data_IF_620076449493
#
_entry.id   IF_620076449493
#
_cell.length_a   1.000
_cell.length_b   1.000
_cell.length_c   1.000
_cell.angle_alpha   90.00
_cell.angle_beta   90.00
_cell.angle_gamma   90.00
#
_symmetry.space_group_name_H-M   'P 1'
#
loop_
_entity.id
_entity.type
_entity.pdbx_description
1 polymer ?
#
# COMPACT_ATOMS: atom_id res chain seq x y z
N UNK A 1 29.17 40.67 20.61
CA UNK A 1 28.79 39.98 21.94
C UNK A 1 27.91 38.76 21.62
N UNK A 2 27.94 38.16 22.40
CA UNK A 2 28.52 36.10 21.73
C UNK A 2 26.98 35.78 21.45
N UNK A 3 26.52 35.01 20.48
CA UNK A 3 25.22 34.60 19.79
C UNK A 3 25.15 33.42 20.82
N UNK A 4 24.39 33.42 22.23
CA UNK A 4 23.14 31.85 22.40
C UNK A 4 22.63 31.70 21.69
N UNK A 5 23.43 30.35 21.30
CA UNK A 5 21.93 29.42 20.53
C UNK A 5 20.93 29.35 21.64
N UNK A 6 19.12 29.47 21.33
CA UNK A 6 18.71 29.03 22.84
C UNK A 6 18.67 27.07 21.82
N UNK A 7 18.84 26.27 23.00
CA UNK A 7 18.71 24.78 23.08
C UNK A 7 17.14 24.65 22.55
N UNK A 8 16.78 24.39 20.94
CA UNK A 8 15.88 23.94 20.28
C UNK A 8 14.93 23.11 21.42
N UNK A 9 14.29 23.55 21.76
CA UNK A 9 13.05 22.65 22.89
C UNK A 9 12.61 21.82 21.48
N UNK A 10 13.53 20.28 21.80
CA UNK A 10 13.09 19.01 20.79
C UNK A 10 12.98 18.10 21.44
N UNK A 11 12.50 18.17 22.32
CA UNK A 11 12.07 17.04 23.36
C UNK A 11 10.68 16.77 23.96
N UNK A 12 10.02 15.90 23.28
CA UNK A 12 8.99 15.11 23.35
C UNK A 12 7.09 15.63 23.51
N UNK A 13 7.04 15.53 21.53
CA UNK A 13 5.92 15.39 20.95
C UNK A 13 5.46 14.20 20.61
N UNK A 14 6.42 13.09 21.37
CA UNK A 14 5.90 11.51 21.67
C UNK A 14 5.32 11.05 22.72
N UNK A 15 4.25 10.40 22.51
CA UNK A 15 3.80 9.98 23.31
C UNK A 15 4.42 8.78 24.11
N UNK A 16 4.48 8.83 25.45
CA UNK A 16 5.11 7.28 25.93
C UNK A 16 4.28 6.14 25.60
N UNK A 17 3.54 5.66 24.90
CA UNK A 17 3.34 4.43 24.61
C UNK A 17 3.77 4.40 23.21
N UNK A 18 4.46 4.95 22.32
CA UNK A 18 5.17 4.73 21.68
C UNK A 18 6.96 4.34 21.88
N UNK A 19 7.06 2.97 21.20
CA UNK A 19 8.18 2.13 21.37
C UNK A 19 8.47 2.32 19.82
N UNK A 20 9.77 2.94 19.44
CA UNK A 20 10.43 3.12 18.14
C UNK A 20 11.22 2.27 18.16
N UNK A 21 12.28 1.81 19.17
CA UNK A 21 12.87 0.93 18.84
C UNK A 21 13.24 -0.22 18.04
N UNK A 22 12.53 -0.85 18.03
CA UNK A 22 12.14 -1.94 16.49
C UNK A 22 12.07 -1.34 15.13
N UNK A 23 12.29 -0.33 14.77
CA UNK A 23 11.63 0.60 13.36
C UNK A 23 13.07 -0.16 12.32
N UNK A 24 12.57 -0.94 11.41
CA UNK A 24 13.52 -1.28 10.57
C UNK A 24 13.17 -0.04 9.05
N UNK A 25 14.40 0.55 8.52
CA UNK A 25 14.26 0.93 7.33
C UNK A 25 13.98 0.79 6.22
N UNK A 26 12.99 0.64 5.56
CA UNK A 26 12.77 0.33 4.35
C UNK A 26 11.87 -1.06 4.79
N UNK A 27 11.66 -1.20 5.49
CA UNK A 27 10.59 -2.73 5.60
C UNK A 27 9.62 -3.36 4.96
N UNK A 28 9.15 -2.63 4.05
CA UNK A 28 8.30 -2.54 2.89
C UNK A 28 8.32 -2.02 1.69
N UNK A 29 9.67 -1.47 1.23
CA UNK A 29 10.82 -1.04 0.32
C UNK A 29 10.40 -1.91 -1.08
N UNK A 30 10.68 -3.58 -0.60
CA UNK A 30 11.04 -4.33 -1.51
C UNK A 30 9.40 -4.55 -2.42
N UNK A 31 8.23 -4.89 -1.06
CA UNK A 31 7.27 -4.99 -1.50
C UNK A 31 6.82 -3.64 -2.02
N UNK A 32 6.61 -2.62 -2.04
CA UNK A 32 6.47 -1.60 -2.60
C UNK A 32 6.87 -1.09 -4.42
N UNK A 33 8.06 -1.80 -4.37
CA UNK A 33 9.10 -2.03 -5.73
C UNK A 33 8.64 -2.66 -6.39
N UNK A 34 7.90 -4.14 -5.76
CA UNK A 34 7.63 -5.06 -6.89
C UNK A 34 6.11 -4.55 -7.62
N UNK A 35 5.53 -3.51 -6.91
CA UNK A 35 4.51 -2.66 -7.34
C UNK A 35 3.09 -3.40 -6.94
N UNK A 36 1.89 -2.82 -6.81
CA UNK A 36 0.88 -4.15 -6.29
C UNK A 36 0.09 -3.75 -7.86
N UNK A 37 0.03 -5.01 -8.07
CA UNK A 37 -1.25 -4.90 -9.30
C UNK A 37 -2.39 -5.14 -9.24
N UNK A 38 -2.76 -4.05 -9.02
CA UNK A 38 -3.93 -3.28 -8.71
C UNK A 38 -4.51 -2.71 -9.94
N UNK A 39 -5.46 -3.53 -10.86
CA UNK A 39 -6.16 -3.21 -11.83
C UNK A 39 -7.45 -2.24 -11.41
N UNK A 40 -7.62 -1.14 -11.29
CA UNK A 40 -8.99 -0.52 -11.60
C UNK A 40 -10.33 -0.54 -12.65
N UNK A 41 -11.34 -1.70 -12.18
CA UNK A 41 -12.41 -1.67 -13.40
C UNK A 41 -12.83 -0.14 -13.66
N UNK A 42 -13.45 -0.19 -14.36
CA UNK A 42 -14.40 1.25 -14.86
C UNK A 42 -15.45 0.83 -14.26
N UNK A 43 -16.39 2.04 -13.95
CA UNK A 43 -17.65 2.11 -12.86
C UNK A 43 -18.52 1.60 -13.29
N UNK A 44 -19.08 1.00 -14.62
CA UNK A 44 -20.10 0.37 -15.10
C UNK A 44 -19.65 -1.40 -14.92
N UNK A 45 -18.48 -1.80 -15.18
CA UNK A 45 -18.09 -2.68 -14.81
C UNK A 45 -17.63 -3.26 -13.41
N UNK A 46 -17.95 -2.78 -12.48
CA UNK A 46 -17.41 -2.57 -11.06
C UNK A 46 -18.72 -2.74 -10.54
N UNK A 47 -19.60 -2.13 -11.08
CA UNK A 47 -21.12 -2.50 -10.58
C UNK A 47 -21.52 -3.50 -10.79
N UNK A 48 -21.60 -4.45 -12.06
CA UNK A 48 -21.79 -5.39 -11.98
C UNK A 48 -21.53 -6.93 -11.16
N UNK A 49 -20.03 -6.95 -10.40
CA UNK A 49 -19.62 -7.74 -10.21
C UNK A 49 -19.79 -7.11 -8.01
N UNK A 50 -19.76 -8.42 -7.19
CA UNK A 50 -20.09 -8.01 -6.12
C UNK A 50 -18.58 -7.94 -5.51
N UNK A 51 -17.58 -8.93 -6.26
CA UNK A 51 -16.47 -8.85 -5.11
C UNK A 51 -15.28 -9.68 -6.20
N UNK A 52 -13.90 -9.14 -6.22
CA UNK A 52 -13.21 -9.85 -7.15
C UNK A 52 -12.86 -11.01 -6.88
N UNK A 53 -13.74 -12.12 -6.87
CA UNK A 53 -13.57 -13.22 -7.18
C UNK A 53 -14.25 -13.51 -8.23
N UNK A 54 -15.59 -12.97 -8.24
CA UNK A 54 -16.49 -13.14 -9.14
C UNK A 54 -15.95 -12.61 -10.74
N UNK A 55 -15.59 -11.71 -10.56
CA UNK A 55 -14.26 -11.03 -11.86
C UNK A 55 -13.28 -12.21 -12.40
N UNK A 56 -12.99 -11.91 -11.07
CA UNK A 56 -11.35 -13.56 -11.65
C UNK A 56 -12.20 -14.70 -12.53
N UNK A 57 -13.08 -15.21 -11.91
CA UNK A 57 -13.90 -16.24 -12.38
C UNK A 57 -14.57 -16.32 -13.44
N UNK A 58 -15.01 -15.65 -14.15
CA UNK A 58 -15.10 -14.79 -15.60
C UNK A 58 -14.21 -14.45 -16.49
N UNK A 59 -13.15 -13.96 -16.36
CA UNK A 59 -11.90 -13.68 -16.95
C UNK A 59 -11.69 -14.76 -16.94
N UNK A 60 -11.34 -15.94 -15.66
CA UNK A 60 -10.59 -17.23 -16.17
C UNK A 60 -11.28 -18.68 -17.29
N UNK A 61 -12.86 -17.90 -17.29
CA UNK A 61 -13.54 -18.65 -18.09
C UNK A 61 -13.17 -18.66 -19.43
N UNK A 62 -13.43 -16.77 -20.02
CA UNK A 62 -12.68 -16.45 -20.79
C UNK A 62 -11.33 -16.65 -21.73
N UNK A 63 -10.13 -16.94 -20.33
CA UNK A 63 -8.88 -16.88 -20.79
C UNK A 63 -9.16 -18.85 -21.44
N UNK A 64 -9.66 -19.65 -20.82
CA UNK A 64 -9.88 -20.99 -20.88
C UNK A 64 -10.41 -21.56 -22.37
N UNK A 65 -11.45 -20.40 -23.15
CA UNK A 65 -12.01 -20.53 -24.46
C UNK A 65 -10.81 -20.05 -25.11
N UNK A 66 -10.14 -19.32 -25.04
CA UNK A 66 -9.19 -18.76 -25.93
C UNK A 66 -8.35 -19.49 -26.15
N UNK A 67 -7.81 -20.44 -25.07
CA UNK A 67 -6.52 -21.10 -24.83
C UNK A 67 -7.07 -22.40 -25.87
N UNK A 68 -8.55 -23.26 -26.05
CA UNK A 68 -8.94 -23.85 -26.41
C UNK A 68 -8.99 -24.39 -27.95
N UNK A 69 -7.94 -23.10 -29.06
CA UNK A 69 -7.85 -22.68 -29.89
C UNK A 69 -6.48 -23.13 -31.08
#
# INVERSE_FOLDING_TARGET
MKKTSKPSDSGDDLRPEYDFRGGVRGKYVERFRQGTNIVVLDPDVAAEFKDSQSVNDALRTILKTRTKR
#
